data_IF_679561359128
#
_entry.id   IF_679561359128
#
_cell.length_a   1.000
_cell.length_b   1.000
_cell.length_c   1.000
_cell.angle_alpha   90.00
_cell.angle_beta   90.00
_cell.angle_gamma   90.00
#
_symmetry.space_group_name_H-M   'P 1'
#
loop_
_entity.id
_entity.type
_entity.pdbx_description
1 polymer ?
#
# COMPACT_ATOMS: atom_id res chain seq x y z
N UNK A 1 13.66 11.92 31.80
CA UNK A 1 13.46 12.45 30.79
C UNK A 1 13.34 11.01 30.26
N UNK A 2 11.96 10.79 29.53
CA UNK A 2 11.94 9.72 28.45
C UNK A 2 12.60 9.83 27.12
N UNK A 3 13.66 8.74 26.99
CA UNK A 3 14.37 8.86 25.67
C UNK A 3 13.16 7.80 24.86
N UNK A 4 13.02 9.00 23.88
CA UNK A 4 12.37 8.40 22.94
C UNK A 4 13.44 7.78 21.78
N UNK A 5 13.26 6.12 22.19
CA UNK A 5 14.51 5.54 21.18
C UNK A 5 13.85 5.90 19.97
N UNK A 6 14.51 7.10 19.05
CA UNK A 6 14.29 7.16 17.80
C UNK A 6 14.89 6.21 16.90
N UNK A 7 13.50 4.88 16.30
CA UNK A 7 13.71 3.82 15.24
C UNK A 7 13.66 4.35 14.21
N UNK A 8 13.51 5.58 13.78
CA UNK A 8 13.41 6.70 12.60
C UNK A 8 14.40 6.45 11.59
N UNK A 9 15.16 5.88 11.90
CA UNK A 9 16.73 6.28 10.54
C UNK A 9 17.09 4.47 10.02
N UNK A 10 15.67 3.55 9.80
CA UNK A 10 16.67 2.28 9.49
C UNK A 10 17.00 2.07 8.27
N UNK A 11 16.66 3.41 7.20
CA UNK A 11 17.14 3.24 5.72
C UNK A 11 18.29 4.00 5.53
N UNK A 12 18.77 4.79 6.60
CA UNK A 12 19.84 6.11 7.35
C UNK A 12 20.98 5.02 6.42
N UNK A 13 21.59 5.45 5.35
CA UNK A 13 23.02 4.68 5.19
C UNK A 13 23.10 3.35 4.29
N UNK A 14 21.78 3.33 4.21
CA UNK A 14 21.06 1.86 3.18
C UNK A 14 21.94 2.35 1.42
N UNK A 15 22.70 1.25 0.97
CA UNK A 15 23.25 1.62 -0.60
C UNK A 15 21.76 1.76 -1.16
N UNK A 16 22.23 2.46 -2.04
CA UNK A 16 20.96 3.10 -3.19
C UNK A 16 20.46 1.86 -3.93
N UNK A 17 21.55 0.77 -4.03
CA UNK A 17 20.99 -0.58 -5.12
C UNK A 17 20.25 -1.42 -4.08
N UNK A 18 20.56 -1.47 -2.80
CA UNK A 18 20.13 -2.43 -1.72
C UNK A 18 18.31 -1.69 -1.72
N UNK A 19 18.21 -0.19 -1.50
CA UNK A 19 17.11 0.38 -1.08
C UNK A 19 16.16 -0.03 -2.52
N UNK A 20 16.44 -0.10 -3.52
CA UNK A 20 15.57 -0.21 -5.16
C UNK A 20 15.36 -1.94 -5.16
N UNK A 21 16.19 -2.60 -4.76
CA UNK A 21 15.84 -4.20 -4.48
C UNK A 21 14.61 -4.79 -3.34
N UNK A 22 14.64 -3.74 -2.49
CA UNK A 22 13.77 -3.70 -1.22
C UNK A 22 12.28 -3.11 -2.16
N UNK A 23 12.09 -2.05 -2.84
CA UNK A 23 11.32 -1.57 -3.49
C UNK A 23 10.93 -2.22 -4.35
N UNK A 24 11.79 -3.50 -5.38
CA UNK A 24 10.97 -3.95 -6.06
C UNK A 24 10.83 -4.95 -5.70
N UNK A 25 10.85 -5.72 -4.80
CA UNK A 25 10.39 -6.70 -3.48
C UNK A 25 8.78 -6.28 -3.19
N UNK A 26 8.23 -4.86 -2.75
CA UNK A 26 7.74 -4.52 -1.78
C UNK A 26 6.59 -4.49 -3.31
N UNK A 27 7.01 -3.74 -4.29
CA UNK A 27 6.32 -3.91 -5.68
C UNK A 27 5.88 -5.32 -6.25
N UNK A 28 6.65 -6.11 -5.91
CA UNK A 28 5.98 -7.64 -5.97
C UNK A 28 5.15 -8.13 -5.33
N UNK A 29 5.07 -8.00 -4.07
CA UNK A 29 4.54 -8.22 -3.11
C UNK A 29 2.81 -7.77 -3.28
N UNK A 30 2.99 -6.23 -3.57
CA UNK A 30 1.58 -5.94 -3.98
C UNK A 30 0.63 -6.12 -5.00
N UNK A 31 2.04 -6.24 -6.04
CA UNK A 31 1.16 -6.87 -7.30
C UNK A 31 0.41 -8.39 -7.32
N UNK A 32 0.93 -9.12 -6.21
CA UNK A 32 0.59 -10.64 -6.18
C UNK A 32 -0.33 -10.33 -5.52
N UNK A 33 -0.84 -9.77 -4.66
CA UNK A 33 -2.34 -8.98 -3.34
C UNK A 33 -3.21 -8.62 -4.63
N UNK A 34 -2.80 -7.41 -5.52
CA UNK A 34 -3.78 -7.07 -6.86
C UNK A 34 -4.03 -8.20 -7.56
N UNK A 35 -3.37 -9.26 -7.95
CA UNK A 35 -3.46 -10.29 -8.75
C UNK A 35 -3.39 -9.89 -10.19
N UNK A 36 -2.04 -9.19 -9.85
CA UNK A 36 -1.83 -8.42 -11.11
C UNK A 36 -0.02 -8.63 -11.87
N UNK A 37 0.02 -9.31 -12.88
CA UNK A 37 1.22 -9.39 -13.73
C UNK A 37 1.94 -8.21 -13.84
N UNK A 38 3.33 -8.29 -14.54
CA UNK A 38 4.09 -7.45 -15.19
C UNK A 38 3.40 -6.38 -16.08
N UNK A 39 2.59 -7.05 -16.76
CA UNK A 39 2.15 -6.61 -18.17
C UNK A 39 1.28 -5.80 -17.57
N UNK A 40 -0.03 -6.75 -16.94
CA UNK A 40 -0.82 -5.96 -16.42
C UNK A 40 -1.02 -4.83 -15.77
N UNK A 41 0.31 -4.61 -15.02
CA UNK A 41 0.65 -3.22 -13.96
C UNK A 41 1.07 -2.59 -15.14
N UNK A 42 2.04 -2.75 -16.04
CA UNK A 42 2.27 -1.79 -17.17
C UNK A 42 1.52 -1.05 -17.78
N UNK A 43 0.24 -2.11 -18.41
CA UNK A 43 -0.86 -1.49 -18.86
C UNK A 43 -1.66 -0.84 -18.00
N UNK A 44 -1.80 -0.74 -16.79
CA UNK A 44 -2.51 -0.07 -15.99
C UNK A 44 -1.78 1.35 -15.55
N UNK A 45 -0.94 1.21 -15.28
CA UNK A 45 0.22 2.24 -15.02
C UNK A 45 0.19 3.32 -15.97
N UNK A 46 0.07 2.72 -17.17
CA UNK A 46 0.56 3.48 -18.61
C UNK A 46 2.06 3.67 -18.66
N UNK A 47 2.85 2.59 -17.88
CA UNK A 47 4.44 2.71 -18.16
C UNK A 47 4.14 1.41 -19.61
N UNK A 48 5.83 2.23 -20.62
CA UNK A 48 5.89 0.89 -21.37
C UNK A 48 6.37 -0.38 -20.80
N UNK A 49 5.90 -1.28 -21.77
CA UNK A 49 6.49 -3.13 -20.84
C UNK A 49 7.96 -3.15 -20.93
N UNK A 50 8.64 -3.05 -21.60
CA UNK A 50 9.81 -2.69 -21.68
C UNK A 50 10.83 -2.00 -20.51
N UNK A 51 10.01 -0.78 -20.46
CA UNK A 51 10.67 0.41 -19.69
C UNK A 51 10.06 -0.40 -18.08
N UNK A 52 9.19 -1.02 -17.63
CA UNK A 52 8.53 -1.09 -16.20
C UNK A 52 9.68 -2.39 -16.23
N UNK A 53 9.47 -3.62 -16.99
CA UNK A 53 10.59 -4.85 -17.23
C UNK A 53 12.33 -4.38 -16.37
N UNK A 54 12.75 -3.73 -17.03
CA UNK A 54 14.16 -3.06 -16.82
C UNK A 54 14.04 -2.36 -15.35
N UNK A 55 13.23 -1.51 -14.86
CA UNK A 55 12.78 -0.74 -13.75
C UNK A 55 12.44 -2.16 -12.79
N UNK A 56 11.91 -2.95 -13.20
CA UNK A 56 11.36 -4.18 -11.76
C UNK A 56 12.78 -5.11 -11.64
N UNK A 57 13.76 -5.18 -12.59
CA UNK A 57 15.10 -5.55 -12.40
C UNK A 57 16.00 -5.51 -11.66
N UNK A 58 15.93 -6.33 -10.92
CA UNK A 58 17.09 -6.41 -9.63
C UNK A 58 18.70 -6.03 -9.98
N UNK A 59 19.11 -6.32 -11.30
CA UNK A 59 20.46 -6.05 -11.61
C UNK A 59 20.41 -5.24 -12.83
N UNK A 60 19.73 -4.61 -13.32
CA UNK A 60 19.39 -3.07 -14.42
C UNK A 60 19.90 -2.14 -13.66
N UNK A 61 20.17 -0.94 -14.39
CA UNK A 61 20.62 0.49 -14.04
C UNK A 61 19.22 1.35 -14.17
N UNK A 62 18.01 1.12 -14.92
CA UNK A 62 17.08 1.99 -14.81
C UNK A 62 16.38 1.94 -13.16
N UNK A 63 16.03 2.82 -13.08
CA UNK A 63 15.36 3.64 -11.56
C UNK A 63 13.78 4.01 -12.04
N UNK A 64 12.97 3.86 -10.93
CA UNK A 64 11.60 4.60 -11.24
C UNK A 64 11.53 5.58 -10.96
N UNK A 65 11.07 6.76 -11.79
CA UNK A 65 10.81 8.17 -11.59
C UNK A 65 9.72 8.34 -9.94
N UNK A 66 9.40 9.52 -9.93
CA UNK A 66 8.56 10.05 -8.84
C UNK A 66 7.09 9.74 -9.39
N UNK A 67 6.98 9.94 -10.78
CA UNK A 67 6.01 9.50 -11.93
C UNK A 67 5.04 8.26 -12.03
N UNK A 68 6.40 7.81 -11.88
CA UNK A 68 6.04 5.95 -12.16
C UNK A 68 5.36 5.35 -11.12
N UNK A 69 6.03 6.05 -9.40
CA UNK A 69 5.61 5.61 -8.65
C UNK A 69 4.08 6.07 -8.63
N UNK A 70 3.75 7.29 -8.76
CA UNK A 70 2.25 7.61 -8.31
C UNK A 70 1.24 7.00 -9.55
N UNK A 71 1.88 6.81 -10.39
CA UNK A 71 1.25 5.96 -12.12
C UNK A 71 0.78 4.60 -11.42
N UNK A 72 1.80 3.95 -10.47
CA UNK A 72 1.94 2.78 -9.89
C UNK A 72 1.23 2.60 -8.66
N UNK A 73 1.12 3.05 -7.79
CA UNK A 73 0.16 3.60 -6.99
C UNK A 73 -1.04 3.69 -7.38
N UNK A 74 -1.48 4.40 -8.08
CA UNK A 74 -3.26 4.62 -8.52
C UNK A 74 -3.35 3.60 -9.16
N UNK A 75 -2.27 2.63 -10.21
CA UNK A 75 -2.75 1.20 -11.02
C UNK A 75 -3.17 -0.09 -9.26
N UNK A 76 -2.33 -0.14 -8.28
CA UNK A 76 -2.83 -1.14 -7.51
C UNK A 76 -3.30 -0.18 -6.33
N UNK A 77 -4.40 0.53 -6.55
CA UNK A 77 -5.35 1.47 -5.34
C UNK A 77 -4.10 1.62 -4.29
N UNK A 78 -3.45 1.60 -4.13
CA UNK A 78 -2.72 1.87 -2.62
C UNK A 78 -2.05 3.01 -2.36
N UNK A 79 -1.76 3.14 -1.12
CA UNK A 79 -1.04 5.03 -0.52
C UNK A 79 0.53 5.07 -1.49
N UNK A 80 1.27 6.30 -1.40
CA UNK A 80 2.30 6.19 -2.19
C UNK A 80 3.45 5.80 -1.20
N UNK A 81 3.29 5.87 0.49
CA UNK A 81 3.90 5.59 1.30
C UNK A 81 4.02 4.10 1.38
N UNK A 82 3.00 3.42 1.20
CA UNK A 82 2.99 1.73 0.99
C UNK A 82 3.31 1.20 -0.12
N UNK A 83 3.91 1.95 -1.05
CA UNK A 83 4.84 1.52 -1.98
C UNK A 83 6.69 1.55 -1.45
N UNK A 84 6.86 2.20 -0.54
CA UNK A 84 8.32 1.87 0.08
C UNK A 84 8.68 0.67 1.28
N UNK A 85 9.55 0.21 2.03
CA UNK A 85 10.12 -0.57 2.13
C UNK A 85 9.71 -0.25 3.23
N UNK A 86 8.95 -1.37 4.34
CA UNK A 86 8.37 -1.15 5.64
C UNK A 86 9.72 -0.94 6.43
N UNK A 87 9.19 -0.51 7.12
CA UNK A 87 10.26 -0.07 8.87
C UNK A 87 10.00 -2.27 9.61
N UNK A 88 11.43 -2.55 10.38
CA UNK A 88 10.72 -3.52 11.46
C UNK A 88 9.80 -3.23 12.10
N UNK A 89 9.40 -2.27 12.92
CA UNK A 89 8.53 -1.83 13.46
C UNK A 89 7.70 -2.39 13.00
N UNK A 90 7.18 -1.60 11.25
CA UNK A 90 5.60 -1.46 10.29
C UNK A 90 6.03 -3.32 9.74
N UNK A 91 7.13 -4.25 10.01
CA UNK A 91 7.36 -5.40 9.64
C UNK A 91 6.48 -6.66 10.73
N UNK A 92 6.88 -6.09 11.82
CA UNK A 92 6.26 -6.58 13.09
C UNK A 92 4.82 -6.34 13.64
N UNK A 93 4.41 -5.31 13.18
CA UNK A 93 2.55 -4.98 13.24
C UNK A 93 1.93 -5.45 11.70
N UNK A 94 3.15 -5.19 10.79
CA UNK A 94 2.44 -6.08 9.25
C UNK A 94 2.33 -7.05 8.71
N UNK A 95 1.67 -8.01 9.46
CA UNK A 95 1.19 -9.08 9.38
C UNK A 95 -0.14 -8.99 8.52
N UNK A 96 -0.97 -7.80 8.26
CA UNK A 96 -1.82 -7.10 7.99
C UNK A 96 -1.52 -6.62 6.39
N UNK A 97 -2.13 -7.23 5.72
CA UNK A 97 -2.43 -6.53 3.81
C UNK A 97 -2.63 -4.81 4.63
N UNK A 98 -1.65 -4.12 3.64
CA UNK A 98 -2.00 -2.70 3.24
C UNK A 98 -3.50 -2.37 3.33
N UNK A 99 -4.42 -1.62 3.26
CA UNK A 99 -5.48 -1.14 3.04
C UNK A 99 -5.41 -0.23 1.89
N UNK A 100 -6.37 -0.84 0.87
CA UNK A 100 -6.76 -0.02 -0.40
C UNK A 100 -6.35 1.59 0.17
N UNK A 101 -6.11 2.46 -0.89
CA UNK A 101 -6.05 3.93 -1.19
C UNK A 101 -7.46 4.06 -1.21
N UNK A 102 -8.50 3.19 -2.04
CA UNK A 102 -9.65 3.73 -2.21
C UNK A 102 -10.69 3.59 -0.44
N UNK A 103 -10.31 2.53 0.29
CA UNK A 103 -10.51 2.55 1.76
C UNK A 103 -9.91 3.48 2.68
N UNK A 104 -9.06 3.63 2.64
CA UNK A 104 -8.17 5.00 2.92
C UNK A 104 -8.88 6.56 3.12
N UNK A 105 -9.47 6.52 1.68
CA UNK A 105 -9.89 7.74 1.12
C UNK A 105 -11.47 8.12 1.65
N UNK A 106 -12.39 6.82 1.79
CA UNK A 106 -13.52 6.37 2.55
C UNK A 106 -13.45 6.67 4.18
N UNK A 107 -12.91 6.42 4.85
CA UNK A 107 -12.25 6.79 5.97
C UNK A 107 -12.28 8.19 6.64
N UNK A 108 -11.67 8.87 5.51
CA UNK A 108 -10.84 10.33 5.41
C UNK A 108 -12.89 10.86 5.20
N UNK A 109 -13.17 10.42 4.26
CA UNK A 109 -14.61 11.37 4.80
C UNK A 109 -15.29 10.97 5.00
N UNK A 110 -15.47 9.81 6.00
CA UNK A 110 -16.09 9.50 7.13
C UNK A 110 -15.61 9.77 8.24
N UNK A 111 -14.52 10.47 8.19
CA UNK A 111 -14.05 11.14 9.64
C UNK A 111 -14.58 12.78 9.50
N UNK A 112 -14.64 13.08 8.00
CA UNK A 112 -15.12 14.49 7.69
C UNK A 112 -16.74 14.52 7.70
N UNK A 113 -17.45 13.49 8.38
CA UNK A 113 -18.65 13.66 7.60
C UNK A 113 -19.41 14.36 9.04
N UNK A 114 -21.38 14.52 9.06
CA UNK A 114 -21.31 14.91 10.00
C UNK A 114 -21.79 13.66 11.34
N UNK A 115 -21.95 14.18 12.73
CA UNK A 115 -22.19 12.67 13.01
C UNK A 115 -23.23 11.99 12.99
N UNK A 116 -24.28 12.27 12.40
CA UNK A 116 -25.34 11.23 12.00
C UNK A 116 -25.13 10.75 11.21
N UNK A 117 -24.59 10.76 9.86
CA UNK A 117 -24.21 10.26 9.00
C UNK A 117 -23.07 9.13 9.70
N UNK A 118 -22.21 9.60 10.35
CA UNK A 118 -21.85 8.50 10.77
C UNK A 118 -22.61 7.37 11.80
N UNK A 119 -22.99 7.81 13.22
CA UNK A 119 -24.55 6.92 13.57
C UNK A 119 -25.14 6.47 13.00
N UNK A 120 -25.62 6.64 11.72
CA UNK A 120 -26.45 5.89 11.18
C UNK A 120 -25.63 4.78 10.05
N UNK A 121 -24.61 4.98 9.82
CA UNK A 121 -23.63 4.26 9.26
C UNK A 121 -22.98 2.80 10.10
N UNK A 122 -23.00 3.41 11.62
CA UNK A 122 -22.15 2.54 12.52
C UNK A 122 -23.37 1.38 12.81
N UNK A 123 -24.93 2.20 12.96
CA UNK A 123 -25.76 1.05 13.37
C UNK A 123 -26.31 0.53 12.28
N UNK A 124 -25.85 0.65 11.07
CA UNK A 124 -26.39 -0.25 10.07
C UNK A 124 -25.44 -1.35 9.86
N UNK A 125 -23.86 -1.40 9.87
CA UNK A 125 -23.00 -1.63 10.08
C UNK A 125 -23.47 -3.01 11.24
N UNK A 126 -23.86 -2.42 12.58
CA UNK A 126 -24.39 -3.42 13.25
C UNK A 126 -25.18 -4.13 13.14
N UNK A 127 -26.20 -3.47 12.51
CA UNK A 127 -27.40 -4.69 11.91
C UNK A 127 -26.84 -5.65 10.85
N UNK A 128 -26.19 -5.68 10.14
CA UNK A 128 -25.90 -6.55 9.26
C UNK A 128 -24.94 -7.16 9.96
N UNK A 129 -24.14 -7.15 10.94
CA UNK A 129 -23.21 -7.93 11.12
C UNK A 129 -24.26 -9.06 12.09
N UNK A 130 -25.13 -8.75 13.00
CA UNK A 130 -26.18 -9.76 13.65
C UNK A 130 -26.87 -10.47 12.62
N UNK A 131 -27.69 -10.05 11.52
CA UNK A 131 -28.20 -10.53 10.63
C UNK A 131 -27.36 -12.08 9.85
N UNK A 132 -25.81 -11.47 10.17
CA UNK A 132 -25.06 -12.69 8.89
C UNK A 132 -24.22 -13.59 10.26
N UNK A 133 -24.57 -13.18 11.47
CA UNK A 133 -24.43 -14.05 12.70
C UNK A 133 -25.97 -15.09 12.74
N UNK A 134 -26.42 -14.37 12.57
CA UNK A 134 -27.83 -15.31 12.33
C UNK A 134 -27.96 -16.52 11.50
N UNK A 135 -27.85 -16.11 10.62
CA UNK A 135 -28.01 -17.16 9.43
C UNK A 135 -26.87 -18.19 9.50
N UNK A 136 -26.04 -18.01 9.92
CA UNK A 136 -24.77 -19.33 10.48
C UNK A 136 -24.90 -20.09 11.87
N UNK A 137 -26.27 -19.72 12.29
CA UNK A 137 -26.71 -20.41 13.48
C UNK A 137 -28.15 -21.45 12.96
#
# INVERSE_FOLDING_TARGET
MAEIETEGFEFFGVEETVFRKMVIERLEALMVQAGLSKNSLAHKAGIGRSALYEKMDREAKSHFTILDFFRIAKALDVSLLQLFPMTSLERLHGGQLPLSASTLKFLDIMLAAPKEDIEFLSDFYRELKKRDEDILK
#
